data_IF_259009371644
#
_entry.id   IF_259009371644
#
_cell.length_a   1.000
_cell.length_b   1.000
_cell.length_c   1.000
_cell.angle_alpha   90.00
_cell.angle_beta   90.00
_cell.angle_gamma   90.00
#
_symmetry.space_group_name_H-M   'P 1'
#
loop_
_entity.id
_entity.type
_entity.pdbx_description
1 polymer ?
#
# COMPACT_ATOMS: atom_id res chain seq x y z
N UNK A 1 -36.52 16.58 -28.57
CA UNK A 1 -36.89 17.64 -27.81
C UNK A 1 -37.44 17.71 -26.58
N UNK A 2 -36.75 17.84 -25.42
CA UNK A 2 -37.05 17.74 -24.08
C UNK A 2 -35.81 17.72 -23.17
N UNK A 3 -35.57 19.29 -23.28
CA UNK A 3 -34.34 19.68 -22.11
C UNK A 3 -34.77 19.53 -20.66
N UNK A 4 -34.09 18.88 -19.76
CA UNK A 4 -34.51 18.93 -17.82
C UNK A 4 -33.21 19.67 -17.79
N UNK A 5 -33.56 21.36 -17.48
CA UNK A 5 -32.76 22.35 -17.04
C UNK A 5 -32.38 21.51 -15.59
N UNK A 6 -31.06 21.80 -14.93
CA UNK A 6 -30.25 21.38 -13.58
C UNK A 6 -30.45 23.44 -13.27
N UNK A 7 -30.74 22.91 -11.84
CA UNK A 7 -30.85 24.42 -11.51
C UNK A 7 -29.62 24.83 -10.05
N UNK A 8 -28.73 25.69 -11.11
CA UNK A 8 -27.48 26.29 -10.20
C UNK A 8 -28.07 27.00 -8.94
N UNK A 9 -27.68 26.64 -7.75
CA UNK A 9 -27.62 27.25 -6.69
C UNK A 9 -26.87 28.09 -6.21
N UNK A 10 -26.51 29.09 -6.62
CA UNK A 10 -25.61 30.37 -6.16
C UNK A 10 -25.96 30.67 -4.78
N UNK A 11 -25.02 31.12 -3.93
CA UNK A 11 -24.87 31.42 -2.54
C UNK A 11 -24.24 32.70 -2.53
N UNK A 12 -25.07 33.53 -2.25
CA UNK A 12 -24.12 34.75 -2.11
C UNK A 12 -23.23 34.71 -0.82
N UNK A 13 -22.20 36.33 -0.87
CA UNK A 13 -21.61 36.34 0.04
C UNK A 13 -22.11 37.37 0.86
N UNK A 14 -21.51 37.22 2.42
CA UNK A 14 -21.78 38.26 3.48
C UNK A 14 -20.65 38.19 4.63
N UNK A 15 -19.78 39.30 4.40
CA UNK A 15 -19.76 40.00 5.53
C UNK A 15 -19.18 39.36 6.84
N UNK A 16 -17.73 39.59 7.07
CA UNK A 16 -16.69 39.01 8.31
C UNK A 16 -17.53 40.23 10.01
N UNK A 17 -17.18 39.46 10.69
CA UNK A 17 -16.37 40.69 11.94
C UNK A 17 -15.35 39.81 12.94
N UNK A 18 -14.66 40.56 13.01
CA UNK A 18 -13.30 40.88 13.89
C UNK A 18 -13.21 39.43 15.15
N UNK A 19 -11.73 39.33 15.20
CA UNK A 19 -11.38 38.45 16.19
C UNK A 19 -10.36 39.55 17.20
N UNK A 20 -10.01 39.20 18.16
CA UNK A 20 -9.09 39.93 19.04
C UNK A 20 -7.48 39.22 19.31
N UNK A 21 -6.40 39.45 19.43
CA UNK A 21 -5.52 38.61 19.61
C UNK A 21 -5.04 38.43 20.95
N UNK A 22 -4.43 37.47 21.26
CA UNK A 22 -3.94 36.95 22.72
C UNK A 22 -2.45 36.26 22.70
N UNK A 23 -1.71 37.09 23.59
CA UNK A 23 -0.65 37.07 23.94
C UNK A 23 0.18 35.56 24.25
N UNK A 24 1.53 35.51 24.26
CA UNK A 24 2.59 34.19 24.19
C UNK A 24 3.33 34.72 25.48
N UNK A 25 3.14 33.46 26.70
CA UNK A 25 4.26 33.80 27.74
C UNK A 25 4.27 32.09 28.10
N UNK A 26 5.78 32.28 28.32
CA UNK A 26 6.20 30.51 28.59
C UNK A 26 6.45 30.16 30.26
N UNK A 27 6.32 29.06 30.59
CA UNK A 27 6.79 28.96 32.16
C UNK A 27 7.56 27.84 31.70
N UNK A 28 8.89 27.51 32.99
CA UNK A 28 9.99 26.69 33.13
C UNK A 28 10.12 25.56 34.23
N UNK A 29 10.48 24.86 34.72
CA UNK A 29 11.06 24.11 35.67
C UNK A 29 10.36 22.89 36.36
N UNK A 30 10.42 22.15 36.72
CA UNK A 30 11.80 20.93 37.55
C UNK A 30 12.24 19.96 37.40
N UNK A 31 13.63 19.38 37.37
CA UNK A 31 13.49 17.88 37.35
C UNK A 31 14.28 17.71 38.87
N UNK A 32 13.34 16.58 39.70
CA UNK A 32 14.14 16.51 41.45
C UNK A 32 14.27 14.80 41.20
N UNK A 33 15.48 14.52 41.17
CA UNK A 33 16.14 13.08 41.88
C UNK A 33 15.76 12.86 43.24
N UNK A 34 16.02 11.71 43.77
CA UNK A 34 16.14 11.18 44.64
C UNK A 34 16.43 9.37 44.93
N UNK A 35 16.82 8.76 45.26
CA UNK A 35 16.72 7.15 45.74
C UNK A 35 17.41 7.64 46.99
N UNK A 36 17.65 6.81 48.01
CA UNK A 36 17.52 5.16 47.66
C UNK A 36 16.73 4.24 49.11
N UNK A 37 16.95 3.18 48.81
CA UNK A 37 17.54 2.28 50.30
C UNK A 37 17.12 0.61 50.14
N UNK A 38 18.22 0.33 50.53
CA UNK A 38 17.97 -1.63 50.66
C UNK A 38 17.17 -2.46 51.37
N UNK A 39 16.78 -3.56 50.98
CA UNK A 39 16.04 -4.90 52.39
C UNK A 39 16.33 -6.18 51.73
N UNK A 40 17.45 -7.01 51.97
CA UNK A 40 17.44 -8.54 52.47
C UNK A 40 16.55 -9.58 51.31
N UNK A 41 16.84 -10.15 50.71
CA UNK A 41 16.91 -11.77 50.58
C UNK A 41 15.69 -12.35 51.38
N UNK A 42 15.29 -12.84 50.38
CA UNK A 42 15.08 -14.55 50.82
C UNK A 42 15.31 -15.43 49.43
N UNK A 43 15.56 -16.57 49.55
CA UNK A 43 16.27 -17.31 48.90
C UNK A 43 14.83 -18.85 49.08
N UNK A 44 14.70 -19.32 48.33
CA UNK A 44 14.03 -21.14 47.80
C UNK A 44 13.81 -20.91 46.34
N UNK A 45 13.38 -22.72 45.20
CA UNK A 45 14.38 -22.84 44.54
C UNK A 45 13.49 -23.10 43.27
N UNK A 46 14.53 -23.22 42.07
CA UNK A 46 13.82 -24.38 41.14
C UNK A 46 12.40 -23.94 40.16
N UNK A 47 12.28 -23.34 39.31
CA UNK A 47 12.25 -23.82 37.63
C UNK A 47 13.09 -23.43 36.92
N UNK A 48 13.74 -24.08 36.14
CA UNK A 48 14.85 -23.56 35.23
C UNK A 48 13.88 -23.21 33.81
N UNK A 49 13.12 -21.56 34.07
CA UNK A 49 12.80 -21.22 33.01
C UNK A 49 13.63 -20.99 32.24
N UNK A 50 14.15 -21.78 30.80
CA UNK A 50 14.81 -21.03 29.71
C UNK A 50 14.76 -19.63 29.53
N UNK A 51 15.04 -18.51 30.40
CA UNK A 51 15.79 -17.32 29.54
C UNK A 51 16.58 -17.82 28.16
N UNK A 52 15.95 -17.84 27.13
CA UNK A 52 16.47 -17.50 26.27
C UNK A 52 17.36 -16.18 26.13
N UNK A 53 18.78 -16.33 26.67
CA UNK A 53 20.21 -15.09 26.50
C UNK A 53 19.61 -14.76 24.97
N UNK A 54 19.99 -13.13 24.63
CA UNK A 54 19.87 -12.72 23.31
C UNK A 54 21.49 -12.66 22.52
N UNK A 55 21.86 -14.19 23.00
CA UNK A 55 22.72 -14.17 21.84
C UNK A 55 21.99 -14.21 20.53
N UNK A 56 22.61 -14.04 19.21
CA UNK A 56 21.70 -14.08 18.18
C UNK A 56 21.45 -15.37 17.57
N UNK A 57 20.05 -15.34 18.15
CA UNK A 57 18.88 -16.57 17.68
C UNK A 57 19.20 -16.84 16.11
N UNK A 58 19.50 -17.76 15.21
CA UNK A 58 19.84 -18.43 14.46
C UNK A 58 18.04 -18.40 13.73
N UNK A 59 17.94 -18.43 12.56
CA UNK A 59 16.45 -17.93 12.09
C UNK A 59 16.31 -19.71 11.98
N UNK A 60 16.64 -20.80 12.27
CA UNK A 60 15.98 -22.10 12.30
C UNK A 60 15.76 -21.88 14.20
N UNK A 61 16.26 -21.02 15.11
CA UNK A 61 15.84 -21.23 16.56
C UNK A 61 14.25 -20.07 16.46
N UNK A 62 14.75 -19.02 15.84
CA UNK A 62 13.20 -18.81 15.20
C UNK A 62 11.95 -18.91 15.17
N UNK A 63 12.46 -19.82 13.89
CA UNK A 63 11.29 -20.72 13.16
C UNK A 63 10.87 -21.71 14.01
N UNK A 64 11.37 -22.36 14.88
CA UNK A 64 11.28 -23.53 16.18
C UNK A 64 10.60 -22.78 17.13
N UNK A 65 10.85 -21.37 17.66
CA UNK A 65 9.98 -20.80 18.41
C UNK A 65 8.65 -20.38 18.54
N UNK A 66 8.76 -20.15 16.78
CA UNK A 66 6.78 -19.91 16.18
C UNK A 66 6.21 -21.18 16.55
N UNK A 67 7.09 -22.43 16.36
CA UNK A 67 6.60 -23.68 16.23
C UNK A 67 5.92 -24.42 17.41
N UNK A 68 6.92 -23.97 18.31
CA UNK A 68 6.56 -24.68 19.83
C UNK A 68 5.58 -24.35 20.81
N UNK A 69 4.64 -25.25 21.07
CA UNK A 69 3.54 -24.97 22.04
C UNK A 69 3.63 -24.27 23.21
N UNK A 70 4.47 -24.64 23.49
CA UNK A 70 5.53 -23.98 25.39
C UNK A 70 6.27 -22.61 25.00
N UNK A 71 6.54 -22.30 23.69
CA UNK A 71 6.37 -20.96 23.59
C UNK A 71 5.76 -19.71 24.09
N UNK A 72 5.72 -18.51 24.97
CA UNK A 72 4.94 -17.91 24.77
C UNK A 72 4.60 -16.87 24.15
N UNK A 73 3.52 -16.03 23.73
CA UNK A 73 3.29 -15.38 22.75
C UNK A 73 4.57 -13.93 22.48
N UNK A 74 4.74 -13.49 23.92
CA UNK A 74 5.39 -12.34 23.82
C UNK A 74 7.17 -12.60 23.14
N UNK A 75 7.28 -14.05 23.33
CA UNK A 75 8.87 -14.45 22.42
C UNK A 75 8.28 -14.97 21.37
N UNK A 76 7.13 -15.40 20.93
CA UNK A 76 6.80 -15.51 19.32
C UNK A 76 7.10 -14.18 18.89
N UNK A 77 6.18 -13.53 19.28
CA UNK A 77 6.11 -11.73 18.72
C UNK A 77 7.87 -11.61 18.51
N UNK A 78 8.32 -11.68 19.55
CA UNK A 78 10.11 -11.20 19.50
C UNK A 78 10.50 -12.31 18.18
N UNK A 79 10.16 -13.49 18.16
CA UNK A 79 10.79 -14.05 17.35
C UNK A 79 10.11 -13.44 15.73
N UNK A 80 9.20 -13.03 15.51
CA UNK A 80 8.43 -12.81 13.97
C UNK A 80 9.21 -11.30 13.78
N UNK A 81 9.74 -10.73 14.90
CA UNK A 81 9.88 -9.24 14.73
C UNK A 81 11.62 -9.24 13.97
N UNK A 82 12.14 -10.69 14.82
CA UNK A 82 13.72 -10.75 14.35
C UNK A 82 13.39 -11.31 13.22
N UNK A 83 12.15 -12.04 12.54
CA UNK A 83 12.31 -12.72 10.94
C UNK A 83 12.40 -11.11 10.13
N UNK A 84 13.51 -11.00 9.73
CA UNK A 84 13.81 -9.82 8.89
C UNK A 84 14.74 -10.12 7.81
N UNK A 85 14.61 -8.99 6.83
CA UNK A 85 15.60 -8.44 5.70
C UNK A 85 15.52 -7.14 6.33
N UNK A 86 16.36 -6.62 6.34
CA UNK A 86 17.10 -5.12 6.54
C UNK A 86 17.29 -4.68 5.20
N UNK A 87 16.94 -3.38 4.76
CA UNK A 87 17.19 -2.87 3.09
C UNK A 87 18.74 -2.53 3.24
N UNK A 88 19.58 -2.53 4.44
CA UNK A 88 21.01 -1.96 4.52
C UNK A 88 21.65 -3.57 4.59
N UNK A 89 21.14 -4.20 4.36
CA UNK A 89 21.74 -5.52 4.13
C UNK A 89 22.45 -5.81 2.63
N UNK A 90 24.04 -6.15 2.44
CA UNK A 90 24.14 -6.56 1.37
C UNK A 90 23.25 -7.78 0.74
N UNK A 91 23.27 -7.75 -0.60
CA UNK A 91 22.54 -8.52 -1.72
C UNK A 91 22.50 -10.02 -1.45
N UNK A 92 23.82 -10.59 -1.16
CA UNK A 92 23.86 -12.03 -0.54
C UNK A 92 23.83 -12.46 0.89
N UNK A 93 23.71 -11.10 1.45
CA UNK A 93 23.39 -11.56 3.00
C UNK A 93 21.83 -11.47 3.25
N UNK A 94 21.52 -11.14 2.14
CA UNK A 94 20.11 -10.86 2.15
C UNK A 94 19.63 -12.28 1.36
N UNK A 95 20.03 -12.71 0.44
CA UNK A 95 19.82 -14.17 -0.27
C UNK A 95 20.04 -15.62 0.50
N UNK A 96 21.28 -15.55 1.76
CA UNK A 96 21.65 -16.30 2.23
C UNK A 96 20.04 -16.31 3.83
N UNK A 97 19.91 -15.27 4.02
CA UNK A 97 18.76 -14.92 5.13
C UNK A 97 17.60 -15.65 4.67
N UNK A 98 17.52 -15.49 3.54
CA UNK A 98 15.94 -15.52 2.22
C UNK A 98 16.03 -17.33 2.53
N UNK A 99 16.95 -17.83 1.79
CA UNK A 99 17.40 -19.35 2.14
C UNK A 99 17.36 -20.31 3.38
N UNK A 100 17.78 -19.57 4.58
CA UNK A 100 16.97 -20.09 5.52
C UNK A 100 16.03 -19.94 6.57
N UNK A 101 15.35 -18.80 6.12
CA UNK A 101 13.70 -18.64 6.17
C UNK A 101 13.04 -19.75 5.42
N UNK A 102 13.19 -19.67 4.46
CA UNK A 102 12.73 -21.03 3.57
C UNK A 102 13.04 -22.52 3.99
N UNK A 103 14.19 -22.59 4.72
CA UNK A 103 14.61 -23.79 4.73
C UNK A 103 14.32 -24.46 6.35
N UNK A 104 14.27 -23.07 6.99
CA UNK A 104 13.45 -23.32 8.67
C UNK A 104 12.06 -23.64 8.35
N UNK A 105 10.95 -23.34 7.53
CA UNK A 105 9.77 -22.93 7.47
C UNK A 105 8.97 -22.16 8.58
N UNK A 106 9.60 -21.18 8.01
CA UNK A 106 9.24 -20.08 9.00
C UNK A 106 7.87 -19.66 8.46
N UNK A 107 7.93 -19.26 7.18
CA UNK A 107 7.25 -18.75 6.49
C UNK A 107 5.40 -19.84 6.52
N UNK A 108 5.43 -20.89 6.56
CA UNK A 108 4.75 -21.79 6.84
C UNK A 108 3.77 -21.64 8.15
N UNK A 109 5.21 -21.78 9.69
CA UNK A 109 4.23 -20.98 10.87
C UNK A 109 3.80 -19.81 10.85
N UNK A 110 4.34 -18.64 9.83
CA UNK A 110 3.62 -17.65 9.82
C UNK A 110 2.42 -17.77 9.91
N UNK A 111 2.13 -18.17 8.11
CA UNK A 111 0.79 -18.47 7.79
C UNK A 111 -0.27 -19.39 8.49
N UNK A 112 0.04 -20.62 9.06
CA UNK A 112 -0.31 -21.39 10.10
C UNK A 112 -1.06 -20.10 11.04
N UNK A 113 -0.95 -19.19 11.76
CA UNK A 113 -1.00 -18.19 12.51
C UNK A 113 -2.57 -17.37 11.82
N UNK A 114 -2.62 -17.11 10.62
CA UNK A 114 -3.58 -16.72 10.08
C UNK A 114 -5.32 -17.49 9.66
N UNK A 115 -4.68 -18.95 9.66
CA UNK A 115 -5.48 -20.00 9.32
C UNK A 115 -6.39 -19.80 10.74
N UNK A 116 -5.39 -20.13 12.25
CA UNK A 116 -5.92 -21.03 13.32
C UNK A 116 -6.66 -19.14 13.99
N UNK A 117 -6.94 -18.63 13.32
CA UNK A 117 -7.65 -16.99 13.46
C UNK A 117 -8.65 -17.04 14.96
N UNK A 118 -9.23 -18.34 15.55
CA UNK A 118 -10.18 -18.74 16.27
C UNK A 118 -9.50 -18.77 17.47
N UNK A 119 -8.05 -19.19 17.82
CA UNK A 119 -7.39 -18.98 19.19
C UNK A 119 -7.10 -17.91 19.24
N UNK A 120 -7.17 -17.07 20.87
CA UNK A 120 -6.88 -15.82 21.60
C UNK A 120 -5.52 -15.68 21.21
N UNK A 121 -4.25 -16.61 21.23
CA UNK A 121 -2.93 -17.02 20.93
C UNK A 121 -2.46 -16.35 19.67
N UNK A 122 -3.21 -17.02 18.58
CA UNK A 122 -3.38 -16.43 17.14
C UNK A 122 -3.70 -15.20 16.63
N UNK A 123 -4.76 -14.82 17.56
CA UNK A 123 -5.58 -13.26 17.34
C UNK A 123 -4.17 -12.22 17.25
N UNK A 124 -3.65 -12.96 18.74
CA UNK A 124 -2.33 -11.80 19.16
C UNK A 124 -1.50 -11.66 18.25
N UNK A 125 -1.26 -12.99 17.68
CA UNK A 125 0.22 -13.22 16.78
C UNK A 125 -0.32 -12.64 15.23
N UNK A 126 -1.82 -12.17 14.85
CA UNK A 126 -2.16 -12.51 13.35
C UNK A 126 -1.50 -10.64 12.36
N UNK A 127 -1.41 -9.65 13.82
CA UNK A 127 -0.87 -8.17 13.05
C UNK A 127 0.93 -8.38 12.88
N UNK A 128 1.36 -9.07 13.92
CA UNK A 128 2.83 -9.01 13.76
C UNK A 128 2.95 -10.08 12.49
N UNK A 129 2.68 -10.98 12.40
CA UNK A 129 2.55 -12.59 11.46
C UNK A 129 2.20 -11.58 9.66
N UNK A 130 1.44 -10.37 9.87
CA UNK A 130 1.28 -10.19 8.73
C UNK A 130 2.42 -9.10 8.48
N UNK A 131 2.91 -8.01 9.59
CA UNK A 131 3.61 -7.23 9.14
C UNK A 131 4.88 -8.05 9.14
N UNK A 132 5.02 -8.81 9.51
CA UNK A 132 6.40 -9.85 8.68
C UNK A 132 6.21 -10.38 7.70
N UNK A 133 5.08 -10.90 7.16
CA UNK A 133 4.87 -11.02 5.43
C UNK A 133 4.76 -9.70 4.44
N UNK A 134 4.23 -8.71 4.73
CA UNK A 134 4.78 -7.54 4.38
C UNK A 134 5.91 -7.37 4.03
N UNK A 135 6.98 -7.47 4.72
CA UNK A 135 8.52 -7.11 4.60
C UNK A 135 9.29 -8.74 3.79
N UNK A 136 8.58 -9.84 4.15
CA UNK A 136 9.15 -10.90 3.54
C UNK A 136 8.70 -11.02 2.11
N UNK A 137 8.12 -10.58 1.97
CA UNK A 137 7.32 -10.79 0.52
C UNK A 137 7.68 -9.65 -0.37
N UNK A 138 8.74 -8.99 0.02
CA UNK A 138 9.29 -7.99 -1.21
C UNK A 138 10.27 -9.01 -1.74
N UNK A 139 10.60 -9.86 -1.08
CA UNK A 139 12.15 -10.86 -1.87
C UNK A 139 11.81 -11.56 -2.62
N UNK A 140 12.26 -11.97 -4.37
CA UNK A 140 11.77 -12.43 -4.73
C UNK A 140 11.43 -14.42 -4.64
N UNK A 141 12.45 -14.63 -3.61
CA UNK A 141 12.75 -16.59 -3.15
C UNK A 141 11.63 -16.58 -2.51
N UNK A 142 11.25 -15.06 -1.21
CA UNK A 142 10.30 -15.62 -0.28
C UNK A 142 8.64 -15.63 -1.02
N UNK A 143 9.15 -14.66 -1.77
CA UNK A 143 8.00 -14.57 -2.37
C UNK A 143 7.21 -15.94 -2.97
N UNK A 144 8.26 -16.38 -3.89
CA UNK A 144 7.90 -17.72 -4.54
C UNK A 144 7.59 -18.75 -3.57
N UNK A 145 8.11 -18.98 -2.28
CA UNK A 145 7.81 -20.06 -1.44
C UNK A 145 6.38 -19.36 -1.02
N UNK A 146 6.51 -18.05 -0.34
CA UNK A 146 5.02 -17.79 -0.45
C UNK A 146 3.88 -18.44 -1.35
N UNK A 147 3.80 -18.56 -2.59
CA UNK A 147 3.14 -18.47 -3.55
C UNK A 147 2.82 -20.53 -3.19
N UNK A 148 4.18 -20.95 -3.20
CA UNK A 148 4.35 -22.61 -2.97
C UNK A 148 3.32 -22.95 -1.49
N UNK A 149 3.64 -22.44 -1.21
CA UNK A 149 2.41 -22.15 0.23
C UNK A 149 1.24 -21.74 0.12
N UNK A 150 0.42 -21.47 -1.39
CA UNK A 150 -0.57 -21.36 -1.46
C UNK A 150 -1.24 -19.72 -0.82
N UNK A 151 -0.51 -18.89 -0.61
CA UNK A 151 -0.86 -17.86 0.74
C UNK A 151 -1.74 -16.78 -0.17
N UNK A 152 -1.90 -16.98 -1.43
CA UNK A 152 -2.71 -15.80 -2.10
C UNK A 152 -4.50 -16.42 -1.46
N UNK A 153 -4.78 -17.31 -2.21
CA UNK A 153 -5.98 -17.78 -1.06
C UNK A 153 -5.88 -18.18 0.34
N UNK A 154 -5.00 -18.16 1.15
CA UNK A 154 -5.08 -17.65 2.68
C UNK A 154 -5.19 -15.80 2.76
N UNK A 155 -4.71 -15.38 2.27
CA UNK A 155 -4.68 -13.79 2.77
C UNK A 155 -5.94 -13.26 1.72
N UNK A 156 -6.84 -13.48 1.09
CA UNK A 156 -7.96 -13.01 0.14
C UNK A 156 -8.99 -13.05 0.71
N UNK A 157 -9.46 -13.83 1.58
CA UNK A 157 -10.29 -13.57 3.51
C UNK A 157 -10.14 -12.26 3.65
N UNK A 158 -8.97 -12.09 4.33
CA UNK A 158 -8.36 -10.91 5.16
C UNK A 158 -8.63 -9.07 4.08
N UNK A 159 -9.40 -9.50 2.72
CA UNK A 159 -9.44 -7.81 1.96
C UNK A 159 -10.75 -7.93 2.42
N UNK A 160 -11.78 -8.65 2.91
CA UNK A 160 -13.18 -8.69 3.01
C UNK A 160 -13.24 -7.90 5.18
N UNK A 161 -12.27 -8.66 5.69
CA UNK A 161 -11.89 -8.16 6.91
C UNK A 161 -12.76 -7.37 7.92
N UNK A 162 -12.87 -7.53 9.07
CA UNK A 162 -13.75 -5.69 9.92
C UNK A 162 -12.51 -5.14 10.17
N UNK A 163 -11.55 -5.70 10.65
CA UNK A 163 -10.05 -5.10 11.28
C UNK A 163 -9.23 -4.30 10.14
N UNK A 164 -8.84 -2.77 10.02
CA UNK A 164 -8.48 -1.92 9.16
C UNK A 164 -7.35 -2.58 8.46
N UNK A 165 -6.55 -2.75 10.11
CA UNK A 165 -5.26 -3.21 10.19
C UNK A 165 -5.03 -4.16 9.13
N UNK A 166 -5.56 -5.21 9.29
CA UNK A 166 -5.25 -6.75 8.27
C UNK A 166 -5.67 -6.67 7.19
N UNK A 167 -6.71 -5.91 7.19
CA UNK A 167 -7.06 -5.59 5.20
C UNK A 167 -5.76 -4.59 4.68
N UNK A 168 -5.38 -3.92 5.31
CA UNK A 168 -4.75 -2.64 4.80
C UNK A 168 -3.57 -4.00 4.22
N UNK A 169 -2.52 -4.83 5.48
CA UNK A 169 -1.81 -5.55 5.69
C UNK A 169 -1.82 -7.03 4.28
N UNK A 170 -3.12 -7.22 4.16
CA UNK A 170 -3.40 -8.36 3.08
C UNK A 170 -3.04 -7.78 1.80
N UNK A 171 -4.00 -6.87 1.88
CA UNK A 171 -3.59 -5.82 0.22
C UNK A 171 -2.05 -5.53 -0.09
N UNK A 172 -1.30 -4.70 0.95
CA UNK A 172 0.14 -5.05 0.93
C UNK A 172 1.05 -6.26 0.16
N UNK A 173 0.57 -7.15 1.34
CA UNK A 173 1.61 -8.46 1.02
C UNK A 173 0.99 -9.19 -0.47
N UNK A 174 -0.50 -9.43 -1.02
CA UNK A 174 -0.96 -9.67 -2.07
C UNK A 174 -0.30 -8.48 -3.39
N UNK A 175 -0.55 -7.41 -2.89
CA UNK A 175 0.65 -6.26 -4.23
C UNK A 175 1.81 -6.67 -4.29
N UNK A 176 2.55 -6.82 -3.06
CA UNK A 176 4.01 -7.45 -3.31
C UNK A 176 4.29 -8.68 -3.88
N UNK A 177 3.26 -9.98 -4.10
CA UNK A 177 3.42 -11.14 -4.80
C UNK A 177 2.70 -10.51 -6.13
N UNK A 178 1.91 -9.73 -6.16
CA UNK A 178 1.71 -9.54 -7.58
C UNK A 178 2.95 -9.17 -8.59
N UNK A 179 3.67 -8.47 -7.67
CA UNK A 179 5.04 -7.96 -8.89
C UNK A 179 6.26 -9.31 -8.84
N UNK A 180 5.89 -10.71 -8.19
CA UNK A 180 6.71 -11.49 -8.39
C UNK A 180 6.06 -12.45 -9.33
N UNK A 181 6.57 -12.70 -11.04
CA UNK A 181 5.86 -13.07 -11.96
C UNK A 181 5.93 -14.31 -11.84
N UNK A 182 6.47 -15.19 -11.28
CA UNK A 182 5.48 -16.67 -11.33
C UNK A 182 4.34 -16.50 -10.06
N UNK A 183 4.02 -15.58 -9.80
CA UNK A 183 2.71 -14.86 -8.58
C UNK A 183 1.85 -14.34 -9.07
N UNK A 184 2.43 -13.42 -10.29
CA UNK A 184 1.26 -12.60 -10.93
C UNK A 184 0.21 -13.45 -11.15
N UNK A 185 0.09 -14.41 -12.02
CA UNK A 185 -1.07 -14.99 -12.17
C UNK A 185 -1.85 -15.90 -10.99
N UNK A 186 -1.31 -16.12 -10.27
CA UNK A 186 -2.59 -16.76 -8.86
C UNK A 186 -2.96 -15.19 -8.50
N UNK A 187 -2.39 -14.05 -8.05
CA UNK A 187 -2.87 -12.75 -7.54
C UNK A 187 -3.49 -11.89 -8.54
N UNK A 188 -3.42 -12.32 -9.64
CA UNK A 188 -4.40 -11.71 -10.78
C UNK A 188 -5.82 -12.47 -11.15
N UNK A 189 -6.15 -13.69 -9.71
CA UNK A 189 -7.28 -14.51 -10.34
C UNK A 189 -8.53 -13.75 -9.60
N UNK A 190 -9.96 -13.82 -10.42
CA UNK A 190 -10.81 -13.17 -9.96
C UNK A 190 -11.05 -12.92 -8.95
N UNK A 191 -11.26 -13.63 -8.25
CA UNK A 191 -11.67 -13.83 -6.84
C UNK A 191 -11.16 -12.50 -5.71
N UNK A 192 -9.37 -12.90 -6.34
CA UNK A 192 -8.71 -11.84 -5.57
C UNK A 192 -8.46 -10.23 -6.14
N UNK A 193 -8.97 -10.46 -7.29
CA UNK A 193 -8.85 -8.83 -8.16
C UNK A 193 -10.49 -8.02 -7.22
N UNK A 194 -11.28 -8.91 -7.28
CA UNK A 194 -12.74 -8.53 -6.45
C UNK A 194 -12.30 -8.22 -5.17
N UNK A 195 -11.57 -8.90 -4.59
CA UNK A 195 -11.86 -8.83 -3.10
C UNK A 195 -10.67 -7.19 -2.89
N UNK A 196 -10.33 -7.16 -4.21
CA UNK A 196 -8.77 -5.74 -4.05
C UNK A 196 -9.98 -4.81 -4.13
N UNK A 197 -10.75 -5.28 -5.34
CA UNK A 197 -11.81 -3.79 -5.62
C UNK A 197 -12.63 -3.49 -4.62
N UNK A 198 -12.85 -4.26 -3.71
CA UNK A 198 -13.93 -3.95 -2.88
C UNK A 198 -13.66 -3.40 -2.01
N UNK A 199 -12.21 -3.20 -1.58
CA UNK A 199 -11.47 -2.29 -0.27
C UNK A 199 -11.70 -0.98 -0.77
N UNK A 200 -11.72 -0.69 -2.28
CA UNK A 200 -11.96 0.34 -2.56
C UNK A 200 -13.29 1.62 -2.14
N UNK A 201 -14.41 0.73 -1.54
CA UNK A 201 -15.45 1.72 -0.86
C UNK A 201 -15.59 1.44 0.49
N UNK A 202 -14.04 1.20 1.22
CA UNK A 202 -14.23 1.35 2.77
C UNK A 202 -14.03 2.96 3.09
N UNK A 203 -14.55 3.05 4.33
CA UNK A 203 -14.80 4.14 4.99
C UNK A 203 -13.14 5.03 5.10
N UNK A 204 -12.44 3.54 5.60
CA UNK A 204 -11.11 4.59 5.83
C UNK A 204 -10.11 4.64 4.60
N UNK A 205 -9.78 5.51 4.26
CA UNK A 205 -8.55 6.08 3.46
C UNK A 205 -7.20 5.21 3.31
N UNK A 206 -6.33 5.16 4.73
CA UNK A 206 -5.39 4.41 4.46
C UNK A 206 -5.37 3.47 3.75
N UNK A 207 -6.73 2.48 4.10
CA UNK A 207 -7.45 0.98 3.16
C UNK A 207 -7.75 1.34 2.08
N UNK A 208 -8.31 2.18 1.45
CA UNK A 208 -8.13 2.53 0.38
C UNK A 208 -6.62 3.03 -0.76
N UNK A 209 -6.23 3.33 0.46
CA UNK A 209 -4.85 3.37 -0.39
C UNK A 209 -4.10 2.43 -0.29
N UNK A 210 -3.56 1.58 -0.03
CA UNK A 210 -3.39 -0.15 0.08
C UNK A 210 -4.02 -1.11 -0.84
N UNK A 211 -5.84 -0.64 -1.06
CA UNK A 211 -5.86 -1.33 -2.19
C UNK A 211 -5.55 -0.63 -3.53
N UNK A 212 -5.73 0.97 -3.69
CA UNK A 212 -4.88 1.07 -5.02
C UNK A 212 -3.72 1.12 -5.46
N UNK A 213 -2.67 0.44 -4.06
CA UNK A 213 -1.10 0.32 -4.39
C UNK A 213 -1.54 -1.52 -5.03
N UNK A 214 -2.10 -2.20 -4.14
CA UNK A 214 -2.32 -3.49 -4.26
C UNK A 214 -2.86 -4.15 -5.96
N UNK A 215 -3.78 -3.01 -6.27
CA UNK A 215 -4.39 -3.35 -7.52
C UNK A 215 -3.54 -2.46 -8.63
N UNK A 216 -2.77 -1.73 -8.24
CA UNK A 216 -1.29 -0.93 -9.26
C UNK A 216 -0.69 -1.80 -9.58
N UNK A 217 -0.23 -2.95 -8.54
CA UNK A 217 0.65 -4.11 -8.78
C UNK A 217 0.03 -4.99 -9.74
N UNK A 218 -1.16 -5.41 -9.06
CA UNK A 218 -1.82 -6.67 -9.79
C UNK A 218 -2.01 -6.00 -11.77
N UNK A 219 -2.03 -4.72 -11.55
CA UNK A 219 -2.10 -4.32 -13.35
C UNK A 219 -0.40 -4.48 -14.11
N UNK A 220 0.11 -4.62 -13.23
CA UNK A 220 1.96 -4.77 -13.94
C UNK A 220 1.92 -6.17 -14.82
N UNK A 221 1.05 -7.25 -14.92
CA UNK A 221 1.10 -8.33 -15.42
C UNK A 221 -0.82 -7.84 -16.67
N UNK A 222 -0.18 -8.78 -17.96
CA UNK A 222 -1.64 -8.62 -18.59
C UNK A 222 -2.54 -8.98 -18.41
N UNK A 223 -2.87 -10.09 -17.40
CA UNK A 223 -3.92 -11.16 -16.63
C UNK A 223 -4.71 -10.10 -16.00
N UNK A 224 -3.75 -9.46 -14.60
CA UNK A 224 -4.40 -8.49 -14.07
C UNK A 224 -5.12 -7.32 -14.81
N UNK A 225 -4.47 -6.77 -15.36
CA UNK A 225 -4.98 -5.99 -16.22
C UNK A 225 -6.26 -5.89 -16.43
N UNK A 226 -6.46 -7.14 -17.37
CA UNK A 226 -7.50 -7.79 -18.16
C UNK A 226 -8.79 -7.97 -17.15
N UNK A 227 -8.66 -8.88 -15.92
CA UNK A 227 -9.13 -9.05 -14.89
C UNK A 227 -9.53 -7.57 -13.78
N UNK A 228 -9.03 -6.80 -13.95
CA UNK A 228 -9.45 -5.35 -12.94
C UNK A 228 -10.37 -4.34 -14.13
N UNK A 229 -10.02 -4.81 -15.45
CA UNK A 229 -11.10 -3.72 -16.23
C UNK A 229 -12.56 -4.49 -16.54
N UNK A 230 -12.23 -5.55 -16.64
CA UNK A 230 -13.81 -6.72 -16.88
C UNK A 230 -14.47 -6.52 -15.01
N UNK A 231 -13.87 -6.12 -14.40
CA UNK A 231 -14.13 -5.71 -12.88
C UNK A 231 -14.29 -4.22 -12.56
N UNK A 232 -14.82 -3.79 -13.47
CA UNK A 232 -14.87 -1.74 -13.57
C UNK A 232 -14.20 -1.23 -12.35
N UNK A 233 -13.01 -2.09 -12.42
CA UNK A 233 -11.72 -1.36 -11.93
C UNK A 233 -11.54 0.44 -12.46
N UNK A 234 -11.29 0.54 -13.59
CA UNK A 234 -11.31 2.02 -13.95
C UNK A 234 -12.27 2.65 -13.70
N UNK A 235 -13.43 2.28 -13.71
CA UNK A 235 -14.71 3.32 -13.35
C UNK A 235 -14.41 3.43 -11.35
N UNK A 236 -14.07 2.42 -10.82
CA UNK A 236 -14.06 2.33 -9.12
C UNK A 236 -12.47 3.25 -8.95
N UNK A 237 -11.80 3.23 -9.73
CA UNK A 237 -10.20 4.01 -9.33
C UNK A 237 -11.14 5.56 -10.04
N UNK A 238 -11.62 5.56 -10.80
CA UNK A 238 -11.91 7.14 -11.11
C UNK A 238 -12.60 7.89 -10.46
N UNK A 239 -13.77 7.11 -9.55
CA UNK A 239 -14.28 7.89 -8.51
C UNK A 239 -13.46 8.52 -7.43
N UNK A 240 -12.62 7.94 -7.36
CA UNK A 240 -11.80 8.50 -6.20
C UNK A 240 -10.94 9.30 -6.40
N UNK A 241 -10.59 10.01 -7.86
CA UNK A 241 -10.34 11.49 -8.30
C UNK A 241 -10.82 12.40 -7.77
N UNK A 242 -12.25 12.49 -7.19
CA UNK A 242 -13.19 13.73 -7.39
C UNK A 242 -12.80 14.51 -6.03
N UNK A 243 -13.60 15.21 -6.05
CA UNK A 243 -13.11 16.08 -4.54
C UNK A 243 -13.09 16.48 -3.32
N UNK A 244 -13.46 15.66 -3.11
CA UNK A 244 -13.49 14.84 -1.43
C UNK A 244 -12.49 14.38 -1.07
N UNK A 245 -11.89 13.73 -1.92
CA UNK A 245 -10.83 12.98 -1.82
C UNK A 245 -9.63 13.26 -1.38
N UNK A 246 -9.07 13.51 -0.23
CA UNK A 246 -7.05 13.75 -0.60
C UNK A 246 -6.52 13.45 -1.09
N UNK A 247 -5.43 14.71 -1.55
CA UNK A 247 -4.33 14.47 -2.47
C UNK A 247 -3.39 13.42 -2.33
N UNK A 248 -3.20 12.32 -1.43
CA UNK A 248 -2.36 11.58 -1.14
C UNK A 248 -3.56 9.83 -1.39
N UNK A 249 -4.86 10.23 -1.62
CA UNK A 249 -5.34 8.90 -2.15
C UNK A 249 -5.83 9.08 -3.66
N UNK A 250 -5.95 10.38 -3.47
CA UNK A 250 -6.08 10.62 -5.63
C UNK A 250 -4.65 10.17 -5.97
N UNK A 251 -3.27 10.71 -5.74
CA UNK A 251 -2.22 10.84 -6.33
C UNK A 251 -1.97 8.79 -6.09
N UNK A 252 -2.67 8.06 -5.51
CA UNK A 252 -2.91 6.43 -5.61
C UNK A 252 -3.62 5.78 -6.77
N UNK A 253 -4.47 6.50 -6.87
CA UNK A 253 -5.75 5.81 -7.57
C UNK A 253 -4.94 6.74 -8.75
N UNK A 254 -4.95 7.59 -9.48
CA UNK A 254 -4.14 8.12 -10.65
C UNK A 254 -2.88 7.31 -11.10
N UNK A 255 -2.15 6.81 -9.84
CA UNK A 255 -0.89 5.71 -10.15
C UNK A 255 -1.79 4.69 -10.48
N UNK A 256 -2.76 3.91 -10.27
CA UNK A 256 -3.30 2.75 -10.60
C UNK A 256 -3.92 2.36 -11.48
N UNK A 257 -4.59 3.89 -12.16
CA UNK A 257 -5.23 4.13 -13.30
C UNK A 257 -4.09 3.91 -14.87
N UNK A 258 -2.84 4.82 -14.08
CA UNK A 258 -1.74 4.69 -15.08
C UNK A 258 -1.26 3.22 -15.31
N UNK A 259 -1.45 2.36 -14.38
CA UNK A 259 -0.86 1.14 -14.28
C UNK A 259 -1.91 -0.22 -15.11
N UNK A 260 -3.06 0.32 -15.01
CA UNK A 260 -4.22 -0.24 -15.59
C UNK A 260 -4.22 -0.28 -17.19
N UNK A 261 -4.15 1.25 -17.50
CA UNK A 261 -3.95 1.74 -18.72
C UNK A 261 -2.96 1.49 -19.66
N UNK A 262 -1.58 1.24 -18.73
CA UNK A 262 -0.52 1.04 -19.59
C UNK A 262 0.19 -0.40 -20.51
N UNK A 263 -1.69 -1.11 -20.61
CA UNK A 263 -1.66 -1.88 -21.90
C UNK A 263 -2.13 -1.49 -22.74
N UNK A 264 -2.35 -0.18 -23.18
CA UNK A 264 -2.88 0.42 -23.99
C UNK A 264 -4.63 -0.10 -25.14
N UNK A 265 -5.52 -0.34 -24.01
CA UNK A 265 -6.40 -0.65 -24.04
C UNK A 265 -7.33 0.34 -24.34
N UNK A 266 -7.49 0.12 -25.65
CA UNK A 266 -9.09 1.30 -25.93
C UNK A 266 -9.73 1.35 -25.46
N UNK A 267 -10.53 0.00 -25.14
CA UNK A 267 -11.65 0.27 -24.14
C UNK A 267 -11.86 0.97 -22.94
N UNK A 268 -10.62 0.51 -22.09
CA UNK A 268 -10.58 1.12 -20.91
C UNK A 268 -9.89 2.35 -21.26
N UNK A 269 -9.53 2.90 -21.98
CA UNK A 269 -9.17 4.47 -22.00
C UNK A 269 -10.61 5.21 -22.81
N UNK A 270 -11.71 4.89 -23.20
CA UNK A 270 -13.32 4.91 -23.19
C UNK A 270 -13.80 5.19 -21.94
N UNK A 271 -13.51 3.90 -21.50
CA UNK A 271 -14.20 3.81 -20.13
C UNK A 271 -13.38 4.83 -19.27
N UNK A 272 -12.25 5.51 -19.29
CA UNK A 272 -11.77 6.89 -18.51
C UNK A 272 -12.51 8.01 -18.86
N UNK A 273 -12.17 8.00 -20.37
CA UNK A 273 -13.06 9.22 -20.67
C UNK A 273 -14.69 9.72 -20.88
N UNK A 274 -15.07 8.61 -20.73
CA UNK A 274 -16.71 8.39 -20.70
C UNK A 274 -17.63 8.58 -19.11
N UNK A 275 -16.45 8.37 -18.38
CA UNK A 275 -16.26 7.97 -16.49
C UNK A 275 -16.54 9.58 -16.19
N UNK A 276 -15.69 10.35 -17.05
CA UNK A 276 -15.53 11.68 -17.03
C UNK A 276 -13.60 11.91 -15.60
N UNK A 277 -13.44 10.78 -15.75
CA UNK A 277 -11.87 10.70 -15.07
C UNK A 277 -10.70 11.23 -15.85
N UNK A 278 -10.79 11.10 -16.92
CA UNK A 278 -9.79 11.60 -17.46
C UNK A 278 -9.93 13.69 -17.33
N UNK A 279 -10.72 13.82 -17.52
CA UNK A 279 -10.61 15.67 -17.21
C UNK A 279 -10.41 15.79 -16.04
N UNK A 280 -10.57 14.67 -14.68
CA UNK A 280 -10.47 14.93 -13.13
C UNK A 280 -9.03 14.56 -13.12
N UNK A 281 -8.25 13.67 -13.87
CA UNK A 281 -6.99 13.35 -14.12
C UNK A 281 -6.10 14.67 -14.56
N UNK A 282 -6.44 15.46 -15.89
CA UNK A 282 -6.48 16.77 -15.97
C UNK A 282 -6.07 18.23 -15.20
N UNK A 283 -7.24 17.94 -14.53
CA UNK A 283 -7.12 18.75 -13.26
C UNK A 283 -5.94 18.73 -12.22
N UNK A 284 -5.69 17.28 -11.63
CA UNK A 284 -4.77 16.98 -11.08
C UNK A 284 -3.51 17.05 -11.52
N UNK A 285 -3.48 17.75 -13.01
CA UNK A 285 -1.61 18.12 -13.60
C UNK A 285 -1.31 19.57 -12.85
N UNK A 286 -2.39 20.43 -12.18
CA UNK A 286 -2.37 21.54 -11.53
C UNK A 286 -0.93 21.91 -10.92
N UNK A 287 -0.46 22.69 -10.88
CA UNK A 287 0.56 23.15 -10.04
C UNK A 287 0.20 23.58 -8.53
N UNK A 288 -0.79 23.48 -8.34
CA UNK A 288 -1.40 23.75 -6.90
C UNK A 288 -1.47 22.33 -6.02
N UNK A 289 -1.39 21.24 -6.65
CA UNK A 289 -0.92 20.07 -6.11
C UNK A 289 0.10 19.58 -6.19
N UNK A 290 0.70 18.77 -5.12
CA UNK A 290 1.78 18.15 -4.76
C UNK A 290 2.72 17.32 -6.12
N UNK A 291 3.47 17.59 -6.18
CA UNK A 291 4.85 16.96 -7.33
C UNK A 291 4.45 15.40 -7.40
N UNK A 292 4.13 14.85 -6.79
CA UNK A 292 3.59 13.03 -6.76
C UNK A 292 1.81 12.80 -7.18
N UNK A 293 1.00 13.63 -6.84
CA UNK A 293 0.04 14.04 -7.37
C UNK A 293 -0.29 13.97 -8.84
N UNK A 294 1.16 15.15 -9.35
CA UNK A 294 0.94 15.85 -10.75
C UNK A 294 1.23 14.55 -11.28
N UNK A 295 2.72 13.49 -10.75
CA UNK A 295 3.48 12.82 -11.47
C UNK A 295 2.29 12.06 -11.56
N UNK A 296 1.82 11.05 -10.94
CA UNK A 296 0.74 10.26 -10.84
C UNK A 296 -0.60 10.78 -11.89
N UNK A 297 -0.83 11.68 -11.76
CA UNK A 297 -1.84 12.23 -12.38
C UNK A 297 -1.37 12.04 -14.52
N UNK A 298 -0.18 12.78 -15.01
CA UNK A 298 0.63 12.79 -15.89
C UNK A 298 1.14 11.25 -16.38
N UNK A 299 1.52 10.51 -15.58
CA UNK A 299 1.32 9.10 -16.00
C UNK A 299 -0.21 8.08 -15.97
N UNK A 300 -1.14 8.61 -16.01
CA UNK A 300 -1.91 8.09 -16.20
C UNK A 300 -2.72 8.56 -17.29
N UNK A 301 -2.87 10.11 -17.65
CA UNK A 301 -2.97 10.36 -19.09
C UNK A 301 -1.81 10.26 -19.84
N UNK A 302 -0.81 9.66 -19.95
CA UNK A 302 -0.23 9.62 -20.44
C UNK A 302 -0.55 7.99 -21.46
N UNK A 303 -1.03 7.14 -20.60
CA UNK A 303 -1.20 5.90 -21.03
C UNK A 303 -2.91 5.70 -21.70
N UNK A 304 -3.82 6.71 -20.95
CA UNK A 304 -4.96 6.87 -21.24
C UNK A 304 -5.45 7.98 -22.66
N UNK A 305 -4.16 8.61 -23.31
CA UNK A 305 -4.65 8.92 -24.41
C UNK A 305 -3.76 8.27 -25.59
N UNK A 306 -3.16 7.57 -25.27
CA UNK A 306 -2.16 6.46 -26.26
C UNK A 306 -2.87 6.05 -27.65
N UNK A 307 -2.17 6.45 -29.13
CA UNK A 307 -3.38 6.38 -29.70
C UNK A 307 -4.90 6.34 -30.10
N UNK A 308 -5.43 7.29 -29.15
CA UNK A 308 -6.65 7.36 -29.27
C UNK A 308 -6.56 8.87 -29.17
N UNK A 309 -7.30 8.95 -30.75
CA UNK A 309 -7.84 10.66 -31.03
C UNK A 309 -8.59 11.09 -29.99
N UNK A 310 -10.25 10.76 -29.73
CA UNK A 310 -10.76 11.32 -28.84
C UNK A 310 -10.54 11.53 -27.63
N UNK A 311 -9.54 10.50 -27.11
CA UNK A 311 -8.62 11.35 -25.57
C UNK A 311 -8.03 12.35 -25.72
N UNK A 312 -7.38 12.13 -26.52
CA UNK A 312 -6.11 13.01 -26.84
C UNK A 312 -7.01 14.64 -27.02
N UNK A 313 -8.25 14.55 -27.81
CA UNK A 313 -8.75 15.82 -28.08
C UNK A 313 -9.61 16.57 -26.78
N UNK A 314 -9.90 15.60 -25.82
CA UNK A 314 -10.87 15.69 -24.59
C UNK A 314 -9.45 16.29 -23.56
N UNK A 315 -8.50 15.96 -23.35
CA UNK A 315 -6.76 16.50 -23.23
C UNK A 315 -6.98 17.84 -23.40
N UNK A 316 -7.13 18.05 -24.64
CA UNK A 316 -6.50 19.32 -25.44
C UNK A 316 -7.55 20.44 -24.61
N UNK A 317 -8.57 19.73 -24.81
CA UNK A 317 -10.04 20.84 -24.81
C UNK A 317 -10.41 21.59 -22.95
N UNK A 318 -9.46 20.43 -22.54
CA UNK A 318 -9.42 20.46 -20.87
C UNK A 318 -8.32 21.79 -20.92
N UNK A 319 -7.47 21.88 -21.44
CA UNK A 319 -6.03 22.75 -21.28
C UNK A 319 -5.00 21.63 -20.83
N UNK A 320 -4.92 20.63 -20.84
CA UNK A 320 -3.90 19.74 -20.35
C UNK A 320 -3.04 20.09 -20.56
N UNK A 321 -2.63 20.56 -22.29
CA UNK A 321 -1.43 20.73 -22.98
C UNK A 321 -0.78 22.13 -22.29
N UNK A 322 -1.44 22.82 -21.03
CA UNK A 322 -0.82 23.60 -20.95
C UNK A 322 0.01 23.60 -19.32
N UNK A 323 -0.94 22.38 -19.02
CA UNK A 323 -0.74 21.78 -17.73
C UNK A 323 1.23 21.14 -17.64
N UNK A 324 0.73 20.20 -18.60
CA UNK A 324 1.86 19.41 -18.98
C UNK A 324 3.30 20.16 -19.69
N UNK A 325 3.25 21.30 -20.24
CA UNK A 325 4.19 21.98 -20.54
C UNK A 325 5.10 23.10 -19.52
N UNK A 326 4.16 23.41 -18.35
CA UNK A 326 4.15 23.78 -17.21
C UNK A 326 5.03 22.62 -16.54
N UNK A 327 5.28 21.75 -16.62
CA UNK A 327 5.98 20.67 -15.59
C UNK A 327 7.48 20.51 -16.42
N UNK A 328 7.54 21.10 -17.71
CA UNK A 328 8.57 21.24 -18.49
C UNK A 328 10.07 21.47 -18.02
N UNK A 329 11.19 21.04 -17.24
CA UNK A 329 11.82 21.36 -16.84
C UNK A 329 12.52 22.20 -18.09
N UNK A 330 12.69 23.39 -17.54
CA UNK A 330 12.88 24.91 -18.19
C UNK A 330 14.47 24.40 -18.34
N UNK A 331 15.46 24.21 -17.74
CA UNK A 331 16.84 23.78 -18.07
C UNK A 331 17.27 22.84 -17.30
N UNK A 332 18.16 21.42 -17.51
CA UNK A 332 19.36 20.77 -17.43
C UNK A 332 18.13 18.87 -17.07
N UNK A 333 18.41 18.26 -18.60
CA UNK A 333 18.24 17.48 -18.27
C UNK A 333 19.42 16.32 -17.59
N UNK A 334 20.34 16.70 -17.13
CA UNK A 334 21.73 15.69 -16.32
C UNK A 334 21.20 15.08 -15.22
N UNK A 335 19.88 15.78 -14.18
CA UNK A 335 19.56 16.01 -12.19
C UNK A 335 18.45 15.32 -12.24
N UNK A 336 17.64 14.54 -13.77
CA UNK A 336 16.66 13.89 -13.26
C UNK A 336 16.98 12.28 -12.43
N UNK A 337 16.55 12.50 -11.47
CA UNK A 337 16.35 11.62 -10.39
C UNK A 337 15.44 10.20 -10.97
N UNK A 338 15.80 9.19 -10.75
CA UNK A 338 15.17 7.64 -11.82
C UNK A 338 13.74 7.94 -11.54
N UNK A 339 13.18 8.28 -10.24
CA UNK A 339 11.64 8.42 -10.02
C UNK A 339 11.22 9.47 -10.60
N UNK A 340 12.02 10.80 -11.04
CA UNK A 340 11.55 11.87 -12.28
C UNK A 340 11.59 11.90 -13.12
N UNK A 341 11.94 10.54 -13.66
CA UNK A 341 12.18 10.58 -14.93
C UNK A 341 10.74 10.01 -15.88
N UNK A 342 9.63 9.03 -15.17
CA UNK A 342 8.66 8.85 -15.58
C UNK A 342 7.37 9.51 -16.26
N UNK A 343 7.42 11.01 -15.38
CA UNK A 343 6.42 11.90 -16.16
C UNK A 343 6.57 12.10 -17.68
N UNK A 344 8.66 12.15 -17.80
CA UNK A 344 9.30 12.68 -18.91
C UNK A 344 9.10 11.81 -20.35
N UNK A 345 8.51 10.05 -19.70
CA UNK A 345 8.37 9.69 -20.95
C UNK A 345 6.41 9.39 -21.32
N UNK A 346 6.21 10.30 -20.53
CA UNK A 346 4.54 9.96 -20.62
C UNK A 346 4.46 11.41 -21.80
N UNK A 347 5.25 11.83 -22.92
CA UNK A 347 4.33 12.84 -23.35
C UNK A 347 5.44 12.37 -24.83
#
# INVERSE_FOLDING_TARGET
MQLRRVAASARRWGTHPSAPAVSTTPFTVAVKSTRPALARSFLLPVTAARSFSTSSSSIFDLAQALKAKETSTDDRVAAIDALGLSDSLDKTVKERIALEIVDSNALEALLSFLQDSDTIASSDLLVPAFLALIRLSTDPLLAQELLRLDSPKILTPFLTQTDPRLQAAACLTLGNLALEPTAADAVSSPDVVSAALSVLTNSHEAIKRAGCTCVANVASSAQGRRQIIDQDGVLRMGELLEDEYSDPLRSASAFALGNILSGRDIDAQDLLRESGALPALVLLLSPVFAEDVNSSAAWAVHHGVHLNAASQSLVAEAGGLALLVQHLPVEHWSRCRPTRCWVWRAL
#
